data_IF_281135703967
#
_entry.id   IF_281135703967
#
_cell.length_a   1.000
_cell.length_b   1.000
_cell.length_c   1.000
_cell.angle_alpha   90.00
_cell.angle_beta   90.00
_cell.angle_gamma   90.00
#
_symmetry.space_group_name_H-M   'P 1'
#
loop_
_entity.id
_entity.type
_entity.pdbx_description
1 polymer ?
#
# COMPACT_ATOMS: atom_id res chain seq x y z
N UNK A 1 24.62 -5.92 -20.07
CA UNK A 1 22.93 -6.14 -20.10
C UNK A 1 22.56 -4.62 -20.47
N UNK A 2 22.92 -3.26 -20.21
CA UNK A 2 22.34 -2.05 -21.12
C UNK A 2 23.48 -1.18 -21.90
N UNK A 3 24.21 -2.17 -22.75
CA UNK A 3 25.06 -1.69 -23.59
C UNK A 3 23.86 -2.01 -24.73
N UNK A 4 23.89 -0.92 -25.79
CA UNK A 4 22.94 -0.95 -26.92
C UNK A 4 23.71 -1.90 -27.84
N UNK A 5 24.80 -2.55 -27.78
CA UNK A 5 25.14 -3.63 -28.56
C UNK A 5 24.27 -5.12 -28.48
N UNK A 6 23.43 -4.82 -27.34
CA UNK A 6 23.23 -6.33 -27.18
C UNK A 6 21.85 -5.98 -27.21
N UNK A 7 21.36 -7.01 -27.66
CA UNK A 7 19.54 -7.17 -27.71
C UNK A 7 19.11 -7.00 -26.93
N UNK A 8 17.15 -6.54 -26.81
CA UNK A 8 16.83 -5.66 -25.62
C UNK A 8 16.12 -7.37 -25.92
N UNK A 9 15.85 -8.76 -26.39
CA UNK A 9 15.34 -9.71 -25.73
C UNK A 9 16.46 -10.52 -25.36
N UNK A 10 17.57 -10.24 -25.43
CA UNK A 10 18.76 -11.43 -24.15
C UNK A 10 18.84 -10.31 -22.90
N UNK A 11 18.60 -8.98 -23.10
CA UNK A 11 19.35 -8.45 -21.85
C UNK A 11 18.13 -7.81 -21.06
N UNK A 12 16.79 -8.58 -21.22
CA UNK A 12 15.57 -8.29 -20.25
C UNK A 12 15.54 -9.98 -20.11
N UNK A 13 15.88 -11.18 -20.63
CA UNK A 13 15.75 -12.29 -19.99
C UNK A 13 16.54 -12.37 -19.14
N UNK A 14 18.39 -12.14 -19.59
CA UNK A 14 19.28 -11.90 -18.03
C UNK A 14 18.94 -11.19 -16.93
N UNK A 15 18.39 -9.69 -17.28
CA UNK A 15 18.66 -9.17 -16.09
C UNK A 15 17.09 -9.69 -14.91
N UNK A 16 16.18 -10.39 -15.79
CA UNK A 16 14.89 -11.03 -14.94
C UNK A 16 15.57 -12.10 -14.39
N UNK A 17 15.64 -12.99 -14.83
CA UNK A 17 16.85 -14.08 -14.09
C UNK A 17 17.85 -13.84 -13.15
N UNK A 18 18.43 -12.49 -13.90
CA UNK A 18 19.57 -11.80 -12.80
C UNK A 18 18.79 -11.16 -11.32
N UNK A 19 17.60 -10.60 -11.48
CA UNK A 19 16.52 -9.92 -10.15
C UNK A 19 16.29 -11.04 -9.36
N UNK A 20 15.63 -12.58 -9.92
CA UNK A 20 15.50 -13.59 -9.01
C UNK A 20 16.60 -14.04 -8.41
N UNK A 21 17.80 -13.65 -8.15
CA UNK A 21 18.77 -13.81 -7.38
C UNK A 21 19.33 -13.23 -6.64
N UNK A 22 19.05 -12.03 -6.65
CA UNK A 22 19.47 -11.12 -5.73
C UNK A 22 18.61 -10.70 -4.19
N UNK A 23 17.72 -11.74 -4.16
CA UNK A 23 16.83 -11.75 -2.35
C UNK A 23 17.26 -12.96 -2.53
N UNK A 24 18.31 -13.42 -2.71
CA UNK A 24 19.40 -14.55 -2.00
C UNK A 24 20.20 -14.00 -1.35
N UNK A 25 20.77 -12.82 -1.59
CA UNK A 25 22.29 -12.23 -1.39
C UNK A 25 21.64 -11.25 0.16
N UNK A 26 22.83 -10.62 0.90
CA UNK A 26 22.63 -9.92 2.21
C UNK A 26 21.62 -9.09 1.89
N UNK A 27 20.71 -8.18 2.60
CA UNK A 27 19.98 -7.26 2.03
C UNK A 27 21.19 -5.95 2.19
N UNK A 28 21.99 -5.52 2.71
CA UNK A 28 23.04 -4.71 2.65
C UNK A 28 23.20 -4.53 0.71
N UNK A 29 23.89 -6.22 0.72
CA UNK A 29 24.81 -6.15 -0.82
C UNK A 29 23.81 -6.21 -2.08
N UNK A 30 22.53 -6.61 -1.62
CA UNK A 30 21.32 -6.75 -2.43
C UNK A 30 20.88 -5.41 -2.97
N UNK A 31 20.82 -4.34 -1.79
CA UNK A 31 20.41 -3.13 -1.79
C UNK A 31 21.13 -2.47 -2.60
N UNK A 32 22.71 -2.48 -2.90
CA UNK A 32 23.59 -1.65 -3.05
C UNK A 32 23.98 -1.97 -4.97
N UNK A 33 23.34 -3.49 -4.99
CA UNK A 33 22.71 -3.85 -6.00
C UNK A 33 21.52 -3.33 -7.05
N UNK A 34 20.66 -3.08 -6.17
CA UNK A 34 19.32 -2.45 -6.59
C UNK A 34 19.77 -1.46 -7.15
N UNK A 35 20.48 -0.58 -6.23
CA UNK A 35 20.77 1.13 -6.62
C UNK A 35 21.53 0.76 -8.18
N UNK A 36 22.61 0.26 -7.79
CA UNK A 36 23.42 0.29 -9.29
C UNK A 36 22.91 -0.02 -10.06
N UNK A 37 22.34 -1.22 -10.69
CA UNK A 37 21.07 -1.27 -11.45
C UNK A 37 20.08 -0.70 -11.75
N UNK A 38 19.29 0.32 -10.92
CA UNK A 38 18.57 1.51 -11.40
C UNK A 38 19.01 2.16 -12.29
N UNK A 39 20.11 2.80 -11.36
CA UNK A 39 20.93 4.09 -12.33
C UNK A 39 21.55 3.51 -13.41
N UNK A 40 21.69 2.34 -13.50
CA UNK A 40 22.51 2.00 -15.16
C UNK A 40 21.72 1.65 -16.06
N UNK A 41 20.24 1.44 -15.48
CA UNK A 41 18.99 1.27 -16.56
C UNK A 41 18.63 2.46 -16.98
N UNK A 42 18.97 3.37 -16.04
CA UNK A 42 17.83 4.72 -15.83
C UNK A 42 18.26 5.30 -17.58
N UNK A 43 19.23 5.49 -18.03
CA UNK A 43 19.33 5.91 -19.76
C UNK A 43 18.07 5.47 -20.62
N UNK A 44 17.88 4.22 -20.29
CA UNK A 44 17.11 3.11 -21.25
C UNK A 44 16.29 2.63 -20.33
N UNK A 45 15.60 3.21 -19.35
CA UNK A 45 14.16 2.88 -18.33
C UNK A 45 13.02 2.84 -19.57
N UNK A 46 12.64 3.54 -20.13
CA UNK A 46 11.56 3.12 -21.09
C UNK A 46 11.51 1.25 -21.56
N UNK A 47 12.74 0.66 -21.93
CA UNK A 47 13.02 -0.32 -22.60
C UNK A 47 13.43 -1.86 -21.54
N UNK A 48 13.46 -1.12 -20.26
CA UNK A 48 13.25 -2.01 -18.77
C UNK A 48 12.18 -2.29 -18.28
N UNK A 49 10.83 -1.12 -18.49
CA UNK A 49 10.06 -1.07 -17.24
C UNK A 49 9.64 -2.02 -16.31
N UNK A 50 9.54 -3.32 -16.52
CA UNK A 50 9.35 -4.60 -16.40
C UNK A 50 10.56 -5.10 -15.22
N UNK A 51 11.62 -4.91 -15.36
CA UNK A 51 12.76 -5.29 -14.21
C UNK A 51 12.92 -3.99 -13.82
N UNK A 52 12.50 -2.95 -13.90
CA UNK A 52 12.73 -1.87 -13.28
C UNK A 52 11.47 -1.75 -12.13
N UNK A 53 10.06 -2.28 -12.46
CA UNK A 53 9.12 -2.54 -11.32
C UNK A 53 9.75 -3.81 -10.85
N UNK A 54 9.83 -4.36 -10.69
CA UNK A 54 10.33 -5.70 -9.94
C UNK A 54 11.84 -5.43 -8.83
N UNK A 55 12.49 -4.59 -9.78
CA UNK A 55 13.65 -3.78 -8.60
C UNK A 55 13.30 -3.15 -7.53
N UNK A 56 12.25 -2.26 -8.09
CA UNK A 56 11.65 -1.41 -7.10
C UNK A 56 10.71 -2.10 -5.96
N UNK A 57 10.06 -2.73 -6.18
CA UNK A 57 9.09 -3.69 -5.46
C UNK A 57 10.09 -4.73 -4.45
N UNK A 58 11.54 -5.27 -4.82
CA UNK A 58 12.56 -5.75 -3.81
C UNK A 58 13.17 -4.77 -2.95
N UNK A 59 13.43 -3.59 -3.59
CA UNK A 59 14.13 -2.88 -3.02
C UNK A 59 13.38 -1.98 -2.04
N UNK A 60 12.56 -1.82 -2.30
CA UNK A 60 11.18 -1.32 -1.07
C UNK A 60 10.93 -2.08 -0.27
N UNK A 61 11.07 -3.48 -0.22
CA UNK A 61 10.92 -4.58 0.43
C UNK A 61 12.25 -4.77 1.71
N UNK A 62 13.49 -4.43 0.83
CA UNK A 62 14.66 -4.43 2.13
C UNK A 62 14.22 -2.67 3.33
N UNK A 63 13.83 -1.83 2.69
CA UNK A 63 13.99 -0.85 3.35
C UNK A 63 12.87 -0.86 4.49
N UNK A 64 11.31 -1.10 4.03
CA UNK A 64 10.36 -2.01 4.67
C UNK A 64 10.85 -2.62 6.13
N UNK A 65 11.41 -3.63 5.77
CA UNK A 65 12.20 -4.42 6.76
C UNK A 65 13.16 -3.62 7.81
N UNK A 66 13.75 -2.87 7.48
CA UNK A 66 14.83 -1.88 8.32
C UNK A 66 13.75 -0.61 8.84
N UNK A 67 12.63 -0.47 8.80
CA UNK A 67 11.67 0.04 9.51
C UNK A 67 12.26 1.80 8.42
N UNK A 68 12.46 1.85 7.30
CA UNK A 68 13.13 2.90 6.43
C UNK A 68 11.20 3.56 5.64
N UNK A 69 10.93 4.15 6.23
CA UNK A 69 9.39 3.84 5.63
C UNK A 69 9.32 5.01 4.28
N UNK A 70 10.15 6.06 4.64
CA UNK A 70 10.68 7.07 3.65
C UNK A 70 10.51 6.87 2.42
N UNK A 71 11.77 5.46 2.47
CA UNK A 71 12.69 5.54 1.36
C UNK A 71 11.85 3.87 0.62
N UNK A 72 11.03 3.43 1.26
CA UNK A 72 10.66 2.78 0.72
C UNK A 72 9.50 2.80 0.19
N UNK A 73 8.54 3.92 0.32
CA UNK A 73 7.48 4.84 -0.06
C UNK A 73 8.18 5.44 -1.58
N UNK A 74 9.46 6.28 -1.45
CA UNK A 74 9.45 6.98 -2.45
C UNK A 74 10.34 5.64 -3.67
N UNK A 75 10.36 4.47 -3.38
CA UNK A 75 11.20 3.66 -4.04
C UNK A 75 9.85 3.23 -5.37
N UNK A 76 8.77 2.67 -4.35
CA UNK A 76 7.28 2.42 -5.03
C UNK A 76 6.82 3.24 -6.21
N UNK A 77 7.20 4.57 -5.34
CA UNK A 77 6.46 5.82 -6.50
C UNK A 77 6.99 5.64 -7.60
N UNK A 78 8.13 5.40 -8.00
CA UNK A 78 9.33 5.40 -8.93
C UNK A 78 8.56 4.66 -10.09
N UNK A 79 7.66 3.41 -9.65
CA UNK A 79 7.23 2.51 -10.18
C UNK A 79 6.16 3.22 -11.04
N UNK A 80 6.33 3.66 -12.29
CA UNK A 80 5.24 3.78 -13.50
C UNK A 80 4.09 3.59 -13.84
N UNK A 81 2.73 3.38 -13.01
CA UNK A 81 1.80 2.36 -12.91
C UNK A 81 0.98 2.78 -14.08
N UNK A 82 0.69 4.18 -14.24
CA UNK A 82 -0.21 4.79 -15.59
C UNK A 82 0.76 5.71 -16.29
N UNK A 83 1.69 6.01 -16.17
CA UNK A 83 2.75 6.17 -17.08
C UNK A 83 3.26 5.89 -18.33
N UNK A 84 3.56 4.47 -17.88
CA UNK A 84 4.71 3.71 -18.53
C UNK A 84 3.94 2.89 -19.99
N UNK A 85 4.39 1.99 -20.86
CA UNK A 85 4.16 1.63 -21.89
C UNK A 85 3.47 0.22 -21.24
N UNK A 86 4.19 -0.56 -19.87
CA UNK A 86 3.81 -1.42 -19.89
C UNK A 86 2.15 -1.34 -18.86
N UNK A 87 1.09 -2.10 -19.68
CA UNK A 87 -0.02 -2.22 -18.82
C UNK A 87 -0.13 -3.39 -17.56
N UNK A 88 0.19 -2.91 -16.29
CA UNK A 88 -0.26 -3.61 -14.91
C UNK A 88 -1.63 -3.31 -14.87
N UNK A 89 -2.08 -4.91 -14.44
CA UNK A 89 -3.07 -4.98 -13.70
C UNK A 89 -3.49 -4.26 -13.00
N UNK A 90 -5.13 -4.32 -12.40
CA UNK A 90 -6.01 -3.48 -11.52
C UNK A 90 -5.34 -4.08 -10.40
N UNK A 91 -5.19 -5.19 -10.20
CA UNK A 91 -4.53 -6.13 -8.11
C UNK A 91 -3.40 -5.57 -7.88
N UNK A 92 -2.19 -5.15 -8.96
CA UNK A 92 -0.80 -4.97 -8.91
C UNK A 92 -0.57 -3.73 -8.61
N UNK A 93 -1.37 -2.94 -9.36
CA UNK A 93 -1.68 -1.11 -9.20
C UNK A 93 -2.37 -0.59 -7.81
N UNK A 94 -3.36 -1.78 -7.49
CA UNK A 94 -4.27 -1.27 -5.89
C UNK A 94 -3.01 -1.92 -4.98
N UNK A 95 -2.38 -3.05 -5.09
CA UNK A 95 -1.35 -3.21 -4.05
C UNK A 95 -0.31 -2.48 -3.79
N UNK A 96 0.07 -1.89 -5.48
CA UNK A 96 1.26 -0.89 -4.75
C UNK A 96 1.00 0.71 -4.31
N UNK A 97 -0.61 1.03 -4.48
CA UNK A 97 -0.76 1.98 -4.06
C UNK A 97 -1.36 1.88 -2.26
N UNK A 98 -1.94 0.71 -1.97
CA UNK A 98 -2.13 0.14 -0.71
C UNK A 98 -0.81 0.13 -0.10
N UNK A 99 0.66 -0.73 -0.43
CA UNK A 99 1.59 -0.54 0.31
C UNK A 99 2.40 0.83 0.50
N UNK A 100 2.62 1.32 -0.79
CA UNK A 100 2.73 3.31 -0.70
C UNK A 100 1.85 4.20 0.55
N UNK A 101 0.62 3.60 0.48
CA UNK A 101 -0.06 4.36 1.14
C UNK A 101 0.17 4.33 3.16
N UNK A 102 0.07 2.70 3.54
CA UNK A 102 0.89 1.80 4.54
C UNK A 102 2.14 2.80 4.91
N UNK A 103 3.04 2.62 3.71
CA UNK A 103 4.47 3.44 4.23
C UNK A 103 4.17 4.77 4.69
N UNK A 104 3.61 5.67 4.11
CA UNK A 104 3.23 6.84 4.43
C UNK A 104 2.63 7.44 5.64
N UNK A 105 1.94 6.16 6.46
CA UNK A 105 1.21 6.16 7.15
C UNK A 105 2.83 6.21 8.55
N UNK A 106 3.59 4.90 8.16
CA UNK A 106 4.62 4.40 9.45
C UNK A 106 5.17 5.35 9.64
N UNK A 107 5.44 6.35 8.24
CA UNK A 107 6.10 8.04 8.33
C UNK A 107 5.71 9.10 8.66
N UNK A 108 4.40 8.75 9.37
CA UNK A 108 3.72 9.96 10.30
C UNK A 108 3.41 11.13 9.00
N UNK A 109 3.24 10.52 7.84
CA UNK A 109 2.74 11.67 6.80
C UNK A 109 1.47 11.42 6.02
N UNK A 110 0.37 11.32 7.13
CA UNK A 110 -0.83 10.72 6.49
C UNK A 110 -1.44 12.00 5.19
N UNK A 111 -1.08 13.20 4.75
CA UNK A 111 -1.42 13.79 3.65
C UNK A 111 -0.68 12.94 2.27
N UNK A 112 0.50 12.40 2.19
CA UNK A 112 0.34 11.54 1.14
C UNK A 112 0.29 10.01 1.52
N UNK A 113 -0.23 9.69 2.52
CA UNK A 113 -1.02 8.30 2.30
C UNK A 113 -2.24 8.70 2.10
N UNK A 114 -3.20 9.75 2.24
CA UNK A 114 -4.48 10.21 1.70
C UNK A 114 -4.44 10.36 0.16
N UNK A 115 -3.19 11.06 -0.78
CA UNK A 115 -3.36 11.13 -1.82
C UNK A 115 -3.04 9.60 -2.78
N UNK A 116 -2.58 8.74 -1.83
CA UNK A 116 -2.44 7.23 -2.69
C UNK A 116 -3.55 6.70 -2.77
N UNK A 117 -4.22 6.74 -1.03
CA UNK A 117 -5.05 6.08 -0.97
C UNK A 117 -6.48 6.34 -1.88
N UNK A 118 -6.50 7.52 -2.26
CA UNK A 118 -7.30 8.48 -3.15
C UNK A 118 -7.79 7.58 -4.38
N UNK A 119 -5.78 7.04 -5.08
CA UNK A 119 -5.78 6.94 -6.43
C UNK A 119 -6.43 4.99 -6.10
N UNK A 120 -6.01 4.29 -5.12
CA UNK A 120 -6.85 2.88 -5.05
C UNK A 120 -8.18 2.69 -5.06
N UNK A 121 -9.07 4.40 -4.47
CA UNK A 121 -10.17 4.19 -4.63
C UNK A 121 -10.66 4.19 -5.88
N UNK A 122 -9.94 4.88 -6.78
CA UNK A 122 -10.68 4.20 -8.26
C UNK A 122 -10.56 2.74 -9.04
N UNK A 123 -9.79 2.03 -8.55
CA UNK A 123 -9.57 0.84 -8.69
C UNK A 123 -10.20 -0.08 -7.83
N UNK A 124 -10.46 -0.24 -6.67
CA UNK A 124 -10.79 -1.53 -5.61
C UNK A 124 -12.03 -1.74 -6.15
N UNK A 125 -13.25 -1.36 -6.94
CA UNK A 125 -14.13 -2.00 -7.34
C UNK A 125 -14.00 -2.83 -8.23
N UNK A 126 -13.34 -2.65 -9.42
CA UNK A 126 -12.69 -3.32 -10.25
C UNK A 126 -11.86 -4.54 -9.87
N UNK A 127 -11.30 -5.03 -9.14
CA UNK A 127 -10.54 -5.72 -8.31
C UNK A 127 -11.43 -6.86 -7.82
N UNK A 128 -11.25 -8.18 -8.41
CA UNK A 128 -12.43 -9.35 -8.43
C UNK A 128 -11.88 -10.01 -7.06
N UNK A 129 -10.23 -9.47 -6.71
CA UNK A 129 -9.58 -10.28 -4.85
C UNK A 129 -10.45 -9.15 -3.88
N UNK A 130 -10.97 -9.81 -3.23
CA UNK A 130 -11.86 -9.42 -1.60
C UNK A 130 -11.29 -9.27 -0.67
N UNK A 131 -10.34 -9.91 -0.59
CA UNK A 131 -9.10 -9.87 0.34
C UNK A 131 -8.56 -8.46 0.11
N UNK A 132 -8.14 -7.86 -1.07
CA UNK A 132 -7.39 -6.96 -1.60
C UNK A 132 -8.30 -5.70 -0.97
N UNK A 133 -10.00 -5.80 -1.25
CA UNK A 133 -10.64 -4.50 -1.33
C UNK A 133 -10.95 -4.46 0.17
N UNK A 134 -10.61 -6.03 0.91
CA UNK A 134 -10.71 -5.40 2.57
C UNK A 134 -9.47 -4.57 3.04
N UNK A 135 -8.20 -5.00 2.66
CA UNK A 135 -7.33 -4.49 3.07
C UNK A 135 -7.33 -2.76 2.55
N UNK A 136 -7.70 -2.51 1.32
CA UNK A 136 -8.28 -1.13 1.19
C UNK A 136 -8.95 -0.35 2.18
N UNK A 137 -9.62 -0.87 2.38
CA UNK A 137 -11.27 -0.36 3.43
C UNK A 137 -10.05 -0.62 4.68
N UNK A 138 -9.68 -1.07 5.38
CA UNK A 138 -8.92 -0.75 6.55
C UNK A 138 -7.66 0.31 6.37
N UNK A 139 -7.31 0.23 5.55
CA UNK A 139 -5.80 0.89 5.11
C UNK A 139 -6.77 2.82 4.82
N UNK A 140 -7.61 2.57 3.91
CA UNK A 140 -8.47 4.12 4.30
C UNK A 140 -9.09 4.38 5.52
N UNK A 141 -9.74 3.62 6.25
CA UNK A 141 -10.06 3.66 7.36
C UNK A 141 -8.95 4.52 8.55
N UNK A 142 -7.70 3.63 8.29
CA UNK A 142 -6.33 4.38 9.18
C UNK A 142 -6.02 5.67 8.79
N UNK A 143 -6.04 6.09 7.16
CA UNK A 143 -5.94 7.09 6.88
C UNK A 143 -7.00 8.36 7.04
N UNK A 144 -8.29 7.74 7.44
CA UNK A 144 -8.77 8.65 7.87
C UNK A 144 -8.93 9.14 9.76
N UNK A 145 -8.46 8.20 10.05
CA UNK A 145 -8.58 8.38 11.81
C UNK A 145 -6.81 9.67 11.47
N UNK A 146 -5.35 8.99 10.68
CA UNK A 146 -4.52 9.84 11.08
C UNK A 146 -4.75 11.42 10.38
N UNK A 147 -5.51 11.45 9.50
CA UNK A 147 -6.40 12.77 9.42
C UNK A 147 -7.06 13.22 10.00
N UNK A 148 -7.09 12.91 11.06
CA UNK A 148 -8.48 13.13 12.29
C UNK A 148 -9.66 13.58 11.63
N UNK A 149 -9.84 12.52 10.39
CA UNK A 149 -11.70 12.84 10.35
C UNK A 149 -12.51 11.78 11.17
N UNK A 150 -12.63 11.83 12.06
CA UNK A 150 -12.80 10.60 13.04
C UNK A 150 -14.22 10.15 12.92
N UNK A 151 -14.75 11.14 12.53
CA UNK A 151 -16.64 10.50 12.48
C UNK A 151 -16.18 9.50 11.10
N UNK A 152 -15.41 10.14 10.11
CA UNK A 152 -15.63 8.91 8.97
C UNK A 152 -15.10 7.78 9.21
N UNK A 153 -13.37 8.07 10.00
CA UNK A 153 -12.92 6.71 9.92
C UNK A 153 -13.89 5.42 11.15
N UNK A 154 -14.60 6.44 11.83
CA UNK A 154 -15.90 5.96 12.89
C UNK A 154 -16.62 4.61 12.11
N UNK A 155 -17.41 5.12 11.29
CA UNK A 155 -18.02 4.76 9.99
C UNK A 155 -17.67 3.71 9.01
N UNK A 156 -16.48 3.59 8.58
CA UNK A 156 -15.90 2.80 7.71
C UNK A 156 -15.15 2.02 8.93
N UNK A 157 -14.57 2.07 9.91
CA UNK A 157 -14.26 0.91 11.02
C UNK A 157 -15.12 -0.14 10.96
N UNK A 158 -16.57 0.32 11.93
CA UNK A 158 -18.27 -0.20 12.10
C UNK A 158 -18.36 -0.56 11.13
N UNK A 159 -18.39 -0.78 9.55
CA UNK A 159 -18.63 -1.48 8.36
C UNK A 159 -17.92 -2.42 8.28
N UNK A 160 -16.63 -1.95 8.75
CA UNK A 160 -15.59 -3.27 8.69
C UNK A 160 -15.88 -4.78 9.95
N UNK A 161 -16.74 -3.91 11.16
CA UNK A 161 -16.44 -5.15 12.40
C UNK A 161 -17.59 -5.89 12.01
N UNK A 162 -18.48 -6.04 10.78
CA UNK A 162 -19.75 -6.25 10.58
C UNK A 162 -19.41 -7.59 8.76
N UNK A 163 -18.28 -7.33 8.50
CA UNK A 163 -17.97 -8.25 7.49
C UNK A 163 -17.28 -9.79 8.02
N UNK A 164 -18.04 -10.33 7.50
CA UNK A 164 -17.55 -12.04 7.92
C UNK A 164 -16.84 -12.61 7.44
N UNK A 165 -16.21 -12.16 6.48
CA UNK A 165 -14.93 -12.59 5.65
C UNK A 165 -13.62 -12.24 6.49
N UNK A 166 -13.77 -11.38 7.72
CA UNK A 166 -12.66 -10.57 8.00
C UNK A 166 -12.90 -11.86 9.55
N UNK A 167 -11.47 -12.20 10.03
CA UNK A 167 -12.01 -13.08 11.64
C UNK A 167 -12.56 -12.29 12.54
N UNK A 168 -12.86 -12.94 13.48
CA UNK A 168 -13.33 -12.48 14.75
C UNK A 168 -12.64 -11.31 15.53
N UNK A 169 -11.46 -11.71 15.75
CA UNK A 169 -10.37 -11.12 16.37
C UNK A 169 -10.25 -9.16 15.86
N UNK A 170 -10.08 -9.61 14.46
CA UNK A 170 -9.96 -8.19 13.78
C UNK A 170 -10.96 -7.56 13.61
N UNK A 171 -12.28 -8.46 13.25
CA UNK A 171 -13.42 -7.39 13.27
C UNK A 171 -13.81 -6.80 14.96
N UNK A 172 -13.33 -7.44 16.01
CA UNK A 172 -13.27 -6.88 16.88
C UNK A 172 -12.26 -5.18 17.69
N UNK A 173 -11.37 -5.48 17.21
CA UNK A 173 -10.67 -4.73 16.58
C UNK A 173 -10.65 -3.36 15.88
N UNK A 174 -11.25 -3.90 15.26
CA UNK A 174 -11.83 -2.76 14.22
C UNK A 174 -12.93 -2.17 14.73
N UNK A 175 -13.95 -2.86 15.64
CA UNK A 175 -14.69 -2.07 16.50
C UNK A 175 -14.20 -1.31 17.81
N UNK A 176 -13.39 -1.83 18.16
CA UNK A 176 -12.84 -0.85 19.01
C UNK A 176 -12.03 0.18 18.40
N UNK A 177 -11.54 0.37 17.39
CA UNK A 177 -11.64 1.34 16.12
C UNK A 177 -12.14 2.25 16.08
N UNK A 178 -13.46 2.20 15.76
CA UNK A 178 -14.81 2.66 15.71
C UNK A 178 -15.20 3.47 17.15
N UNK A 179 -15.06 2.61 17.99
CA UNK A 179 -15.51 3.31 19.51
C UNK A 179 -14.32 4.59 19.69
N UNK A 180 -13.25 4.36 19.71
CA UNK A 180 -12.06 5.62 19.79
C UNK A 180 -12.53 6.65 19.12
N UNK A 181 -12.37 6.30 17.79
CA UNK A 181 -12.94 7.45 16.72
C UNK A 181 -13.47 8.29 17.04
N UNK A 182 -14.88 7.54 17.91
CA UNK A 182 -16.27 8.37 17.89
C UNK A 182 -16.48 8.94 19.22
N UNK A 183 -15.89 8.47 20.18
CA UNK A 183 -15.34 9.17 21.69
C UNK A 183 -14.54 10.68 21.01
N UNK A 184 -13.84 10.41 20.20
CA UNK A 184 -12.35 11.61 19.73
C UNK A 184 -13.07 12.54 18.75
N UNK A 185 -14.07 11.99 18.45
CA UNK A 185 -14.46 13.00 17.03
C UNK A 185 -15.58 14.27 17.66
N UNK A 186 -15.96 14.74 16.63
CA UNK A 186 -16.27 16.54 17.08
C UNK A 186 -17.63 16.01 17.76
N UNK A 187 -18.22 16.95 18.81
CA UNK A 187 -19.29 16.94 19.20
C UNK A 187 -20.41 17.45 17.92
N UNK A 188 -21.76 16.63 17.74
CA UNK A 188 -22.54 16.96 16.83
C UNK A 188 -23.85 15.86 16.57
N UNK A 189 -24.38 15.72 15.82
CA UNK A 189 -25.24 14.90 15.49
C UNK A 189 -24.84 13.76 15.28
N UNK A 190 -23.88 13.65 13.94
CA UNK A 190 -23.63 12.08 13.38
C UNK A 190 -22.76 11.87 14.90
N UNK A 191 -21.98 12.04 15.25
CA UNK A 191 -21.18 11.46 16.73
C UNK A 191 -22.63 11.14 17.48
N UNK A 192 -23.52 11.03 17.97
CA UNK A 192 -24.74 11.18 18.91
C UNK A 192 -25.36 9.78 18.25
N UNK A 193 -25.14 9.64 17.05
CA UNK A 193 -26.15 8.53 16.30
C UNK A 193 -25.30 7.23 16.16
N UNK A 194 -24.08 7.76 16.05
CA UNK A 194 -22.78 6.69 15.74
C UNK A 194 -22.32 5.99 17.25
N UNK A 195 -22.48 6.91 18.72
CA UNK A 195 -22.55 6.46 19.79
C UNK A 195 -23.72 5.91 20.11
N UNK A 196 -24.67 5.88 19.59
CA UNK A 196 -26.52 4.76 19.86
C UNK A 196 -26.36 3.91 19.08
N UNK A 197 -25.58 3.81 17.90
CA UNK A 197 -25.18 2.63 17.52
C UNK A 197 -24.54 1.73 18.18
N UNK A 198 -23.36 2.43 18.11
CA UNK A 198 -21.89 1.08 19.22
C UNK A 198 -22.41 0.88 20.61
N UNK A 199 -23.39 1.39 21.30
CA UNK A 199 -23.74 1.09 22.46
C UNK A 199 -25.01 -0.05 22.80
N UNK A 200 -25.78 0.14 21.46
CA UNK A 200 -26.61 -1.08 21.39
C UNK A 200 -26.07 -2.16 20.69
N UNK A 201 -24.74 -1.99 20.55
CA UNK A 201 -24.03 -2.98 20.08
C UNK A 201 -23.03 -4.04 20.78
N UNK A 202 -23.92 -5.27 21.34
CA UNK A 202 -23.23 -6.29 22.32
C UNK A 202 -21.92 -6.66 22.10
N UNK A 203 -21.18 -6.53 21.52
CA UNK A 203 -20.01 -6.80 20.86
C UNK A 203 -18.54 -5.76 22.15
N UNK A 204 -19.37 -4.80 21.91
CA UNK A 204 -18.70 -3.24 22.74
C UNK A 204 -18.91 -3.63 24.27
N UNK A 205 -19.43 -4.84 24.87
CA UNK A 205 -19.31 -5.10 26.49
C UNK A 205 -18.05 -5.91 26.59
N UNK A 206 -17.32 -7.09 25.56
CA UNK A 206 -16.68 -7.50 25.43
C UNK A 206 -15.49 -6.88 25.66
#
# INVERSE_FOLDING_TARGET
MVNENVSLVISRQLLTDFCTHLPNLPDSTAKEVYHFTLEKIQPRVISFEEQVASIRQHLASIYEKEEDWRNAAQVLVGIPLETGQKQYNVDYKLETYLKIARLYLEDDDPVQAEAYINRASLLQNESTNEQLQIHYKVCYARVLDYRRKFIEAAQRYNELSYKTIVHESERLEALKHALHCTILASAGQQRSRMLATLFKDERCQQ
#
